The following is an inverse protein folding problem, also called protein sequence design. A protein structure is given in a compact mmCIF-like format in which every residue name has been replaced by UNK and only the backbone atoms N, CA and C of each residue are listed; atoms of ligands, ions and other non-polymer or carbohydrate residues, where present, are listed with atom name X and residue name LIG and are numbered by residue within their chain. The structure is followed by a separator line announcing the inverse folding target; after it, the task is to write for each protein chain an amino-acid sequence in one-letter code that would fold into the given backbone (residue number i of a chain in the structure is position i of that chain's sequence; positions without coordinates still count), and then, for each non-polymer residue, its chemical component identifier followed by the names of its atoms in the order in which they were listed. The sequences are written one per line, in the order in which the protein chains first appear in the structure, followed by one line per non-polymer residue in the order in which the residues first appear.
data_IF_160652292618
#
_entry.id   IF_160652292618
#
_cell.length_a   1.000
_cell.length_b   1.000
_cell.length_c   1.000
_cell.angle_alpha   90.00
_cell.angle_beta   90.00
_cell.angle_gamma   90.00
#
_symmetry.space_group_name_H-M   'P 1'
#
loop_
_entity.id
_entity.type
_entity.pdbx_description
1 polymer ?
#
# COMPACT_ATOMS: atom_id res chain seq x y z
N UNK A 1 -23.94 19.32 3.14
CA UNK A 1 -24.12 17.54 4.12
C UNK A 1 -23.51 17.42 2.90
N UNK A 2 -22.33 16.19 3.27
CA UNK A 2 -21.39 15.87 1.93
C UNK A 2 -22.59 14.04 2.36
N UNK A 3 -22.53 12.94 1.25
CA UNK A 3 -23.06 11.85 0.93
C UNK A 3 -22.68 11.09 0.43
N UNK A 4 -22.41 10.06 0.74
CA UNK A 4 -21.82 8.69 0.07
C UNK A 4 -22.99 8.08 -0.29
N UNK A 5 -22.60 7.87 -1.36
CA UNK A 5 -23.85 6.79 -2.28
C UNK A 5 -23.00 5.69 -2.76
N UNK A 6 -23.52 4.15 -2.91
CA UNK A 6 -23.20 2.74 -3.00
C UNK A 6 -24.17 2.58 -3.87
N UNK A 7 -24.17 2.36 -5.17
CA UNK A 7 -24.64 1.89 -6.55
C UNK A 7 -24.19 0.69 -7.38
N UNK A 8 -24.40 -0.33 -7.23
CA UNK A 8 -24.02 -1.60 -7.83
C UNK A 8 -22.66 -1.74 -7.85
N UNK A 9 -22.00 -1.79 -6.29
CA UNK A 9 -20.92 -1.80 -6.27
C UNK A 9 -19.57 -0.91 -6.08
N UNK A 10 -20.27 0.42 -6.68
CA UNK A 10 -19.62 1.41 -7.13
C UNK A 10 -19.88 2.16 -5.72
N UNK A 11 -18.79 3.08 -5.33
CA UNK A 11 -18.93 4.18 -4.37
C UNK A 11 -18.42 5.32 -4.73
N UNK A 12 -19.37 6.22 -4.54
CA UNK A 12 -19.08 8.05 -4.46
C UNK A 12 -19.35 8.90 -3.74
N UNK A 13 -18.71 9.52 -3.78
CA UNK A 13 -18.79 10.96 -2.09
C UNK A 13 -18.76 11.94 -3.42
N UNK A 14 -19.90 12.67 -2.61
CA UNK A 14 -20.11 13.80 -3.55
C UNK A 14 -20.49 13.91 -5.10
N UNK A 15 -21.02 12.56 -5.35
CA UNK A 15 -21.24 12.59 -6.30
C UNK A 15 -19.82 12.51 -7.40
N UNK A 16 -18.71 12.19 -6.66
CA UNK A 16 -17.63 11.68 -7.35
C UNK A 16 -16.87 10.37 -6.96
N UNK A 17 -16.96 9.50 -7.84
CA UNK A 17 -16.51 8.16 -8.12
C UNK A 17 -15.32 7.66 -7.37
N UNK A 18 -15.21 7.15 -6.15
CA UNK A 18 -14.29 7.00 -5.15
C UNK A 18 -13.65 5.26 -5.53
N UNK A 19 -14.45 4.29 -5.70
CA UNK A 19 -13.81 3.02 -5.75
C UNK A 19 -14.55 1.87 -6.29
N UNK A 20 -14.24 0.99 -7.20
CA UNK A 20 -15.13 -0.18 -7.32
C UNK A 20 -14.88 -1.51 -7.25
N UNK A 21 -15.26 -2.58 -7.10
CA UNK A 21 -14.52 -3.45 -6.96
C UNK A 21 -14.01 -4.17 -8.51
N UNK A 22 -13.09 -5.14 -8.62
CA UNK A 22 -12.61 -6.20 -9.19
C UNK A 22 -12.62 -7.37 -8.88
N UNK A 23 -12.94 -8.48 -9.44
CA UNK A 23 -12.50 -10.03 -8.89
C UNK A 23 -10.98 -10.21 -8.26
N UNK A 24 -9.99 -9.55 -8.55
CA UNK A 24 -8.81 -9.67 -7.92
C UNK A 24 -8.45 -8.12 -6.52
N UNK A 25 -8.81 -7.28 -6.78
CA UNK A 25 -9.18 -6.68 -6.04
C UNK A 25 -10.18 -5.09 -5.79
N UNK A 26 -9.74 -4.15 -6.11
CA UNK A 26 -10.38 -2.93 -6.67
C UNK A 26 -9.69 -1.93 -6.74
N UNK A 27 -10.06 -0.56 -7.60
CA UNK A 27 -9.59 0.14 -8.29
C UNK A 27 -10.06 1.25 -7.50
N UNK A 28 -9.19 2.34 -7.23
CA UNK A 28 -9.31 3.61 -6.42
C UNK A 28 -9.32 4.95 -7.40
N UNK A 29 -10.07 5.54 -7.59
CA UNK A 29 -10.40 6.81 -8.08
C UNK A 29 -9.04 8.09 -7.31
N UNK A 30 -8.13 8.18 -7.95
CA UNK A 30 -7.39 9.64 -7.47
C UNK A 30 -7.68 10.68 -8.55
N UNK A 31 -7.41 11.93 -8.04
CA UNK A 31 -7.69 12.89 -8.72
C UNK A 31 -6.10 13.72 -8.86
N UNK A 32 -6.13 14.26 -10.46
CA UNK A 32 -4.49 14.40 -10.16
C UNK A 32 -4.56 16.07 -10.54
N UNK A 33 -3.15 16.10 -10.31
CA UNK A 33 -3.34 17.62 -10.20
C UNK A 33 -2.65 17.98 -11.41
N UNK A 34 -3.12 17.42 -12.96
CA UNK A 34 -3.39 18.55 -14.15
C UNK A 34 -4.53 18.18 -14.26
N UNK A 35 -5.55 18.32 -13.39
CA UNK A 35 -6.99 18.06 -13.77
C UNK A 35 -6.80 16.64 -14.63
N UNK A 36 -8.44 15.71 -13.97
CA UNK A 36 -8.74 14.60 -14.64
C UNK A 36 -8.89 13.91 -13.64
N UNK A 37 -8.61 12.16 -13.86
CA UNK A 37 -8.53 10.98 -12.93
C UNK A 37 -7.97 10.17 -13.36
N UNK A 38 -6.80 9.54 -12.23
CA UNK A 38 -6.23 8.40 -12.21
C UNK A 38 -7.29 7.18 -11.45
N UNK A 39 -6.83 6.03 -12.36
CA UNK A 39 -7.24 5.00 -11.94
C UNK A 39 -6.47 3.94 -11.34
N UNK A 40 -6.04 3.74 -9.84
CA UNK A 40 -5.03 3.40 -9.36
C UNK A 40 -5.90 1.86 -9.37
N UNK A 41 -4.81 0.89 -9.70
CA UNK A 41 -5.01 -0.69 -9.39
C UNK A 41 -4.51 -1.07 -8.44
N UNK A 42 -5.61 -1.99 -7.05
CA UNK A 42 -5.25 -2.35 -5.67
C UNK A 42 -5.31 -4.03 -6.01
N UNK A 43 -4.37 -4.88 -5.61
CA UNK A 43 -4.74 -5.94 -6.25
C UNK A 43 -4.57 -6.70 -4.53
N UNK A 44 -5.32 -7.96 -4.12
CA UNK A 44 -5.47 -8.63 -3.00
C UNK A 44 -4.60 -10.28 -3.01
N UNK A 45 -3.76 -10.18 -2.32
CA UNK A 45 -3.74 -11.70 -2.24
C UNK A 45 -3.91 -12.55 -1.23
N UNK A 46 -4.99 -13.10 -1.35
CA UNK A 46 -6.02 -14.22 -0.07
C UNK A 46 -4.79 -15.41 0.05
N UNK A 47 -5.43 -15.93 0.95
CA UNK A 47 -4.97 -17.26 1.36
C UNK A 47 -6.74 -17.97 0.77
N UNK A 48 -6.21 -19.63 0.72
CA UNK A 48 -7.07 -20.79 0.66
C UNK A 48 -8.62 -20.03 1.77
N UNK A 49 -8.47 -19.54 2.84
CA UNK A 49 -9.71 -19.04 3.20
C UNK A 49 -10.38 -18.02 3.14
N UNK A 50 -9.93 -17.17 2.50
CA UNK A 50 -10.06 -15.71 2.18
C UNK A 50 -9.95 -14.69 2.88
N UNK A 51 -9.02 -14.96 3.44
CA UNK A 51 -7.90 -13.58 4.23
C UNK A 51 -6.81 -13.22 3.43
N UNK A 52 -7.21 -11.95 3.29
CA UNK A 52 -5.85 -10.38 2.51
C UNK A 52 -4.82 -10.59 3.01
N UNK A 53 -3.41 -11.01 2.88
CA UNK A 53 -2.37 -11.70 3.13
C UNK A 53 -1.34 -10.34 3.22
N UNK A 54 -1.37 -10.07 1.20
CA UNK A 54 -1.01 -8.91 0.92
C UNK A 54 -1.85 -8.06 0.08
N UNK A 55 -1.38 -6.76 0.22
CA UNK A 55 -2.47 -5.70 -0.29
C UNK A 55 -0.80 -4.90 -1.30
N UNK A 56 -1.34 -4.94 -2.61
CA UNK A 56 0.05 -4.12 -3.28
C UNK A 56 -0.74 -3.44 -4.27
N UNK A 57 0.29 -2.82 -5.09
CA UNK A 57 -0.64 -1.73 -6.27
C UNK A 57 0.90 -1.56 -6.94
N UNK A 58 0.41 -0.89 -8.46
CA UNK A 58 1.59 -0.38 -9.51
C UNK A 58 1.95 1.00 -8.68
N UNK A 59 3.17 1.38 -7.90
CA UNK A 59 3.30 3.01 -8.09
C UNK A 59 3.31 3.81 -8.99
N UNK A 60 2.30 4.92 -9.59
CA UNK A 60 1.88 5.82 -10.11
C UNK A 60 3.11 6.38 -11.33
N UNK A 61 3.80 6.33 -9.99
CA UNK A 61 5.86 7.46 -10.82
C UNK A 61 6.48 6.44 -10.88
N UNK A 62 6.90 5.41 -10.75
CA UNK A 62 7.96 4.60 -11.22
C UNK A 62 8.01 3.38 -11.54
N UNK A 63 6.36 2.98 -12.16
CA UNK A 63 5.72 1.74 -12.90
C UNK A 63 6.44 0.68 -11.56
N UNK A 64 6.77 0.46 -10.94
CA UNK A 64 7.17 -0.40 -9.77
C UNK A 64 6.21 -1.04 -8.89
N UNK A 65 6.60 -2.18 -8.69
CA UNK A 65 5.46 -2.79 -7.25
C UNK A 65 5.99 -1.77 -6.11
N UNK A 66 4.39 -1.96 -5.58
CA UNK A 66 4.66 -1.18 -4.29
C UNK A 66 3.24 -1.97 -2.93
N UNK A 67 4.03 -2.24 -2.39
CA UNK A 67 3.16 -3.07 -0.49
C UNK A 67 2.28 -1.89 -0.32
N UNK A 68 1.04 -1.92 -0.06
CA UNK A 68 0.34 -0.58 0.47
C UNK A 68 -0.07 -1.63 1.97
N UNK A 69 -0.07 -3.07 2.31
CA UNK A 69 -0.59 -3.69 3.45
C UNK A 69 -0.05 -5.05 3.32
N UNK A 70 0.78 -5.99 4.32
CA UNK A 70 0.54 -7.14 4.86
C UNK A 70 0.76 -7.91 6.17
N UNK A 71 -0.21 -8.28 5.51
CA UNK A 71 -1.68 -9.09 6.51
C UNK A 71 -1.17 -10.32 7.25
N UNK A 72 -0.70 -10.47 8.31
CA UNK A 72 0.06 -11.99 8.91
C UNK A 72 -1.11 -12.75 10.50
N UNK A 73 -1.89 -13.44 10.25
CA UNK A 73 -2.73 -14.37 10.69
C UNK A 73 -1.79 -15.74 11.91
N UNK A 74 -2.42 -15.66 13.29
CA UNK A 74 -2.58 -16.38 14.04
C UNK A 74 -3.41 -17.98 13.60
N UNK A 75 -3.01 -19.23 13.67
CA UNK A 75 -4.13 -20.63 13.36
C UNK A 75 -5.44 -20.08 14.28
N UNK A 76 -5.80 -19.36 14.77
CA UNK A 76 -6.95 -18.85 15.08
C UNK A 76 -7.51 -17.21 14.42
N UNK A 77 -7.19 -16.59 13.37
CA UNK A 77 -7.78 -15.56 12.82
C UNK A 77 -7.09 -14.47 13.31
N UNK A 78 -6.61 -14.44 14.60
CA UNK A 78 -6.05 -13.16 15.50
C UNK A 78 -4.59 -12.71 14.58
N UNK A 79 -4.96 -11.28 13.92
CA UNK A 79 -4.08 -10.36 13.17
C UNK A 79 -2.78 -10.53 14.19
N UNK A 80 -1.80 -10.70 13.25
CA UNK A 80 -0.37 -10.24 13.83
C UNK A 80 0.05 -9.36 13.49
N UNK A 81 0.33 -8.12 14.24
CA UNK A 81 1.21 -6.92 13.88
C UNK A 81 2.24 -6.70 14.19
N UNK A 82 2.92 -5.34 13.86
CA UNK A 82 4.13 -4.99 13.66
C UNK A 82 5.35 -5.23 12.61
N UNK A 83 4.77 -6.37 11.86
CA UNK A 83 5.51 -6.43 10.76
C UNK A 83 6.04 -5.18 9.56
N UNK A 84 5.45 -4.14 9.41
CA UNK A 84 5.69 -2.96 8.45
C UNK A 84 6.66 -2.01 8.99
N UNK A 85 6.32 -2.25 10.16
CA UNK A 85 6.72 -1.34 11.23
C UNK A 85 8.46 -1.36 11.20
N UNK A 86 8.29 -2.74 11.62
CA UNK A 86 9.93 -3.23 11.83
C UNK A 86 10.46 -3.31 10.41
N UNK A 87 9.78 -3.24 9.11
CA UNK A 87 10.56 -3.21 8.09
C UNK A 87 10.82 -2.19 7.61
N UNK A 88 10.14 -0.86 7.74
CA UNK A 88 10.37 0.44 7.39
C UNK A 88 11.52 0.77 8.56
N UNK A 89 11.60 0.39 10.08
CA UNK A 89 12.76 0.86 10.55
C UNK A 89 14.05 0.22 10.26
N UNK A 90 14.29 -0.83 9.62
CA UNK A 90 15.77 -1.52 9.00
C UNK A 90 15.94 -0.69 7.97
N UNK A 91 14.69 -0.40 6.79
CA UNK A 91 14.70 0.33 5.77
C UNK A 91 15.78 2.03 6.32
N UNK A 92 15.02 2.88 7.67
CA UNK A 92 15.32 3.58 7.69
C UNK A 92 16.92 3.69 8.57
N UNK A 93 17.51 2.58 9.10
CA UNK A 93 18.65 2.08 9.46
C UNK A 93 19.49 2.20 8.46
N UNK A 94 19.06 1.26 7.51
CA UNK A 94 20.10 0.67 6.36
C UNK A 94 20.55 1.79 5.18
N UNK A 95 18.90 3.42 5.33
CA UNK A 95 19.70 4.49 4.90
C UNK A 95 20.48 5.33 5.65
N UNK A 96 20.60 5.40 7.14
CA UNK A 96 21.18 5.47 7.60
C UNK A 96 23.00 5.20 7.92
N UNK A 97 23.11 3.92 7.65
CA UNK A 97 24.27 3.34 7.54
C UNK A 97 25.14 3.24 5.92
N UNK A 98 24.98 4.54 4.97
CA UNK A 98 25.12 4.06 4.17
C UNK A 98 25.99 5.88 4.19
N UNK A 99 26.21 6.19 5.57
CA UNK A 99 26.89 7.49 5.43
C UNK A 99 28.54 7.27 5.10
N UNK A 100 29.20 7.43 4.15
CA UNK A 100 30.42 7.23 3.38
C UNK A 100 31.46 7.32 5.10
N UNK A 101 31.74 6.34 5.15
CA UNK A 101 32.56 5.83 6.36
C UNK A 101 34.00 6.09 6.03
N UNK A 102 33.86 7.61 5.37
CA UNK A 102 35.64 8.25 5.00
C UNK A 102 36.91 8.36 6.01
N UNK A 103 37.55 7.37 6.20
CA UNK A 103 38.58 7.10 6.25
C UNK A 103 39.64 8.46 7.21
N UNK A 104 39.78 8.21 8.35
CA UNK A 104 41.53 8.61 8.82
C UNK A 104 41.46 8.10 10.13
N UNK A 105 42.66 7.13 10.56
CA UNK A 105 44.00 6.92 9.69
C UNK A 105 45.23 6.55 11.58
N UNK A 106 45.16 4.89 10.96
CA UNK A 106 45.48 4.03 12.07
C UNK A 106 47.82 4.81 12.14
N UNK A 107 47.71 5.52 13.07
CA UNK A 107 49.25 5.94 13.44
C UNK A 107 49.54 5.29 14.32
N UNK A 108 50.35 4.31 14.61
CA UNK A 108 51.43 3.80 15.72
C UNK A 108 51.34 4.85 16.90
#
# INVERSE_FOLDING_TARGET
MSTTHYINGFQYFDNVLQFFPTPEGYVKNTPMLSGGYSFDYVYNYTDHLGNIRLTYTQDPQTGALAILEDNHYYPFGLQHKNYRAERQKTARWAVLANEPACRAGKTK
#
